data_IF_988646490480
#
_entry.id   IF_988646490480
#
_cell.length_a   1.000
_cell.length_b   1.000
_cell.length_c   1.000
_cell.angle_alpha   90.00
_cell.angle_beta   90.00
_cell.angle_gamma   90.00
#
_symmetry.space_group_name_H-M   'P 1'
#
loop_
_entity.id
_entity.type
_entity.pdbx_description
1 polymer ?
#
# COMPACT_ATOMS: atom_id res chain seq x y z
N UNK A 1 22.06 9.69 -53.05
CA UNK A 1 22.75 10.46 -52.78
C UNK A 1 21.99 10.71 -50.93
N UNK A 2 22.79 10.34 -50.47
CA UNK A 2 22.41 10.26 -48.89
C UNK A 2 22.17 11.26 -48.05
N UNK A 3 20.53 11.28 -47.48
CA UNK A 3 20.03 12.67 -46.26
C UNK A 3 20.58 11.85 -45.01
N UNK A 4 21.57 12.20 -44.42
CA UNK A 4 22.23 12.58 -42.94
C UNK A 4 20.83 13.24 -41.99
N UNK A 5 20.65 12.51 -40.90
CA UNK A 5 19.65 13.21 -39.99
C UNK A 5 20.24 14.37 -39.10
N UNK A 6 19.47 15.08 -38.79
CA UNK A 6 19.60 16.75 -38.21
C UNK A 6 20.43 16.48 -37.15
N UNK A 7 21.36 17.04 -36.36
CA UNK A 7 22.13 17.29 -34.81
C UNK A 7 21.06 17.34 -34.09
N UNK A 8 21.14 17.01 -32.93
CA UNK A 8 20.41 16.67 -31.66
C UNK A 8 20.81 18.16 -31.26
N UNK A 9 19.79 18.56 -30.02
CA UNK A 9 20.21 20.14 -29.51
C UNK A 9 20.24 20.69 -28.22
N UNK A 10 21.35 21.82 -28.01
CA UNK A 10 22.62 21.79 -26.88
C UNK A 10 22.11 21.83 -25.64
N UNK A 11 22.49 21.13 -24.98
CA UNK A 11 21.94 21.03 -23.19
C UNK A 11 22.04 22.10 -22.68
N UNK A 12 21.26 22.62 -21.85
CA UNK A 12 21.30 24.01 -21.00
C UNK A 12 22.44 24.27 -20.35
N UNK A 13 23.15 25.34 -20.01
CA UNK A 13 24.59 25.75 -19.84
C UNK A 13 23.77 25.78 -17.83
N UNK A 14 25.02 25.15 -17.15
CA UNK A 14 24.82 25.07 -15.76
C UNK A 14 25.25 26.68 -15.08
N UNK A 15 24.24 26.93 -14.62
CA UNK A 15 24.19 28.58 -13.67
C UNK A 15 25.19 28.32 -12.25
N UNK A 16 26.22 29.30 -12.31
CA UNK A 16 26.64 29.10 -10.91
C UNK A 16 26.29 30.02 -9.60
N UNK A 17 26.40 28.89 -8.59
CA UNK A 17 25.64 29.62 -7.32
C UNK A 17 26.93 30.84 -6.80
N UNK A 18 26.33 32.06 -6.69
CA UNK A 18 26.12 33.40 -5.98
C UNK A 18 26.71 33.06 -4.78
N UNK A 19 28.35 32.88 -4.00
CA UNK A 19 28.82 33.09 -3.01
C UNK A 19 28.48 34.76 -2.38
N UNK A 20 27.66 34.29 -1.36
CA UNK A 20 27.74 36.07 -0.25
C UNK A 20 29.07 35.25 0.88
N UNK A 21 30.09 36.56 0.39
CA UNK A 21 30.91 36.89 1.60
C UNK A 21 30.45 37.70 2.55
N UNK A 22 30.76 37.66 3.53
CA UNK A 22 30.84 38.86 4.54
C UNK A 22 31.82 39.22 5.26
N UNK A 23 32.93 39.97 5.44
CA UNK A 23 34.22 40.01 6.25
C UNK A 23 33.50 41.09 7.20
N UNK A 24 33.96 40.95 8.68
CA UNK A 24 35.26 42.21 9.06
C UNK A 24 33.84 43.66 9.85
N UNK A 25 34.22 44.36 10.56
CA UNK A 25 35.04 43.90 11.85
C UNK A 25 34.51 44.74 13.18
N UNK A 26 34.73 45.12 14.23
CA UNK A 26 35.92 44.73 15.26
C UNK A 26 35.46 45.43 16.44
N UNK A 27 36.01 44.70 18.15
CA UNK A 27 35.08 44.51 19.55
C UNK A 27 35.17 46.27 19.91
N UNK A 28 35.19 46.64 21.32
CA UNK A 28 36.70 46.33 22.42
C UNK A 28 36.21 45.87 23.76
N UNK A 29 37.38 45.66 24.79
CA UNK A 29 36.99 45.03 25.81
C UNK A 29 37.38 46.06 26.34
N UNK A 30 38.01 45.84 27.82
CA UNK A 30 37.95 45.01 28.83
C UNK A 30 37.82 44.91 30.47
N UNK A 31 37.44 44.25 31.67
CA UNK A 31 37.63 44.46 32.81
C UNK A 31 37.22 44.84 33.83
N UNK A 32 37.12 44.38 35.19
CA UNK A 32 37.62 43.51 36.20
C UNK A 32 37.05 42.67 36.76
N UNK A 33 37.51 41.72 37.73
CA UNK A 33 36.93 40.83 38.40
C UNK A 33 36.98 41.59 39.71
N UNK A 34 36.05 41.39 41.12
CA UNK A 34 36.13 40.90 42.19
C UNK A 34 35.63 39.24 42.58
N UNK A 35 36.52 38.43 43.33
CA UNK A 35 36.43 37.43 44.30
C UNK A 35 36.64 37.61 45.69
N UNK A 36 36.19 36.83 46.73
CA UNK A 36 35.80 35.58 47.04
C UNK A 36 35.06 35.88 48.11
N UNK A 37 33.18 35.55 48.13
CA UNK A 37 33.02 35.17 49.29
C UNK A 37 32.48 33.84 49.60
N UNK A 38 33.52 33.18 50.69
CA UNK A 38 32.84 31.86 51.04
C UNK A 38 31.09 31.87 51.60
N UNK A 39 30.56 31.09 51.77
CA UNK A 39 30.14 30.38 52.54
C UNK A 39 28.73 29.28 52.17
N UNK A 40 28.72 27.84 52.65
CA UNK A 40 27.42 27.12 52.91
C UNK A 40 27.26 26.00 52.21
N UNK A 41 28.16 24.64 51.99
CA UNK A 41 27.70 23.27 52.00
C UNK A 41 26.38 23.19 51.97
N UNK A 42 25.91 22.46 50.27
CA UNK A 42 25.07 21.89 49.83
C UNK A 42 24.98 21.18 48.71
N UNK A 43 25.81 19.94 48.92
CA UNK A 43 25.02 18.06 48.08
C UNK A 43 25.47 19.14 46.27
N UNK A 44 26.37 17.85 46.12
CA UNK A 44 26.23 17.35 44.75
C UNK A 44 24.78 16.38 44.69
N UNK A 45 23.97 16.49 43.79
CA UNK A 45 23.20 15.84 43.02
C UNK A 45 23.83 15.81 41.43
N UNK A 46 24.49 14.73 41.03
CA UNK A 46 24.96 14.48 39.49
C UNK A 46 23.03 14.58 38.64
N UNK A 47 23.57 15.51 37.59
CA UNK A 47 22.30 15.90 36.64
C UNK A 47 22.49 14.87 35.73
N UNK A 48 22.59 13.26 36.39
CA UNK A 48 22.15 11.95 34.99
C UNK A 48 21.20 12.13 34.09
N UNK A 49 21.60 12.69 32.43
CA UNK A 49 21.03 12.30 31.59
C UNK A 49 19.49 11.60 31.48
N UNK A 50 18.88 12.71 31.18
CA UNK A 50 16.90 12.25 30.96
C UNK A 50 17.40 13.15 29.61
N UNK A 51 18.08 13.37 28.91
CA UNK A 51 17.91 14.38 27.65
C UNK A 51 17.70 13.31 26.25
N UNK A 52 17.76 11.92 26.48
CA UNK A 52 18.66 11.42 25.29
C UNK A 52 17.90 10.53 24.71
N UNK A 53 16.63 9.97 25.20
CA UNK A 53 15.54 8.79 25.10
C UNK A 53 14.22 9.01 24.52
N UNK A 54 14.17 10.51 24.61
CA UNK A 54 12.91 11.62 23.99
C UNK A 54 13.07 11.55 22.28
N UNK A 55 14.12 12.12 22.55
CA UNK A 55 15.24 12.61 21.05
C UNK A 55 14.91 11.20 19.82
N UNK A 56 15.80 10.39 20.71
CA UNK A 56 15.72 9.11 20.00
C UNK A 56 14.36 8.62 19.20
N UNK A 57 13.12 8.40 20.09
CA UNK A 57 12.07 8.21 20.16
C UNK A 57 11.48 9.01 18.97
N UNK A 58 11.44 10.15 18.80
CA UNK A 58 10.66 11.41 18.20
C UNK A 58 11.15 11.08 16.83
N UNK A 59 13.09 10.87 16.68
CA UNK A 59 13.54 10.87 15.32
C UNK A 59 13.16 9.12 14.99
N UNK A 60 12.88 8.24 15.51
CA UNK A 60 12.44 7.00 15.47
C UNK A 60 11.04 6.81 14.60
N UNK A 61 9.93 7.53 15.44
CA UNK A 61 8.99 7.98 14.95
C UNK A 61 8.56 8.76 13.83
N UNK A 62 9.67 9.87 13.89
CA UNK A 62 9.84 10.62 12.51
C UNK A 62 10.31 10.01 10.85
N UNK A 63 10.88 9.11 11.25
CA UNK A 63 11.69 8.10 10.58
C UNK A 63 10.82 7.17 10.11
N UNK A 64 9.70 6.33 10.53
CA UNK A 64 9.07 5.50 10.34
C UNK A 64 7.52 6.19 9.71
N UNK A 65 7.40 7.02 10.29
CA UNK A 65 6.58 7.70 9.15
C UNK A 65 6.95 8.63 8.04
N UNK A 66 7.98 9.05 8.06
CA UNK A 66 8.75 9.49 6.62
C UNK A 66 9.00 7.86 5.78
N UNK A 67 9.76 6.90 6.09
CA UNK A 67 9.32 5.75 5.25
C UNK A 67 7.88 4.93 5.42
N UNK A 68 6.66 5.33 5.99
CA UNK A 68 5.42 4.68 5.68
C UNK A 68 4.89 5.56 4.65
N UNK A 69 4.89 7.30 4.20
CA UNK A 69 4.95 8.13 3.61
C UNK A 69 5.14 7.95 1.97
N UNK A 70 7.03 7.13 2.43
CA UNK A 70 7.53 7.22 1.06
C UNK A 70 6.85 5.66 0.37
N UNK A 71 6.82 4.41 1.45
CA UNK A 71 6.41 3.45 1.00
C UNK A 71 4.43 3.74 0.44
N UNK A 72 3.68 4.33 0.75
CA UNK A 72 2.39 4.75 0.41
C UNK A 72 2.76 5.94 -0.93
N UNK A 73 3.98 6.53 -1.32
CA UNK A 73 4.19 6.75 -2.62
C UNK A 73 4.37 6.19 -3.19
N UNK A 74 4.93 4.85 -3.09
CA UNK A 74 5.89 3.93 -3.96
C UNK A 74 4.47 3.47 -4.62
N UNK A 75 3.57 2.64 -3.58
CA UNK A 75 2.31 1.95 -3.56
C UNK A 75 1.11 2.77 -4.51
N UNK A 76 1.50 4.30 -4.64
CA UNK A 76 0.25 5.06 -5.39
C UNK A 76 1.64 5.49 -6.62
N UNK A 77 2.62 4.99 -6.88
CA UNK A 77 3.41 5.66 -8.56
C UNK A 77 2.28 5.35 -9.15
N UNK A 78 1.63 4.18 -9.82
CA UNK A 78 0.61 4.12 -10.65
C UNK A 78 -0.76 5.65 -10.69
N UNK A 79 -0.34 5.86 -9.94
CA UNK A 79 -1.46 7.05 -9.67
C UNK A 79 -1.25 8.60 -9.92
N UNK A 80 -1.63 8.76 -11.30
CA UNK A 80 -1.49 10.29 -11.74
C UNK A 80 -2.63 11.25 -11.47
N UNK A 81 -2.91 11.95 -10.22
CA UNK A 81 -4.16 12.99 -9.70
C UNK A 81 -4.44 13.21 -11.02
N UNK A 82 -5.96 14.00 -11.03
CA UNK A 82 -6.49 14.36 -11.95
C UNK A 82 -6.18 15.68 -11.30
N UNK A 83 -6.24 16.72 -11.99
CA UNK A 83 -6.15 18.42 -12.01
C UNK A 83 -7.69 18.88 -11.28
N UNK A 84 -7.76 19.99 -10.44
CA UNK A 84 -9.48 20.04 -10.24
C UNK A 84 -9.84 20.36 -11.27
N UNK A 85 -9.49 21.73 -12.23
CA UNK A 85 -10.23 21.91 -13.26
C UNK A 85 -10.45 21.06 -13.92
N UNK A 86 -9.71 19.77 -14.11
CA UNK A 86 -10.62 18.73 -15.05
C UNK A 86 -11.46 17.80 -14.41
N UNK A 87 -11.56 17.70 -13.26
CA UNK A 87 -12.07 17.17 -12.12
C UNK A 87 -13.98 17.33 -12.51
N UNK A 88 -13.84 19.31 -12.27
CA UNK A 88 -14.96 20.30 -12.13
C UNK A 88 -15.53 20.28 -13.36
N UNK A 89 -14.83 20.33 -14.82
CA UNK A 89 -15.06 19.71 -16.08
C UNK A 89 -15.67 18.45 -16.28
N UNK A 90 -15.06 17.48 -15.84
CA UNK A 90 -16.03 16.04 -16.20
C UNK A 90 -17.16 16.11 -15.78
N UNK A 91 -17.25 16.36 -14.15
CA UNK A 91 -18.40 17.09 -13.45
C UNK A 91 -19.66 17.56 -13.57
N UNK A 92 -18.71 18.81 -14.46
CA UNK A 92 -20.52 19.59 -15.67
C UNK A 92 -20.86 18.82 -16.25
N UNK A 93 -19.85 18.13 -17.20
CA UNK A 93 -20.27 17.29 -18.59
C UNK A 93 -21.20 16.42 -17.94
N UNK A 94 -20.80 15.58 -17.22
CA UNK A 94 -21.94 14.39 -16.49
C UNK A 94 -23.19 14.86 -16.10
N UNK A 95 -23.56 16.54 -15.27
CA UNK A 95 -24.56 16.91 -14.76
C UNK A 95 -25.42 17.22 -16.11
N UNK A 96 -24.54 18.32 -16.87
CA UNK A 96 -25.45 18.43 -18.27
C UNK A 96 -26.14 17.61 -19.44
N UNK A 97 -25.32 16.22 -19.01
CA UNK A 97 -25.52 15.13 -19.91
C UNK A 97 -27.19 14.87 -19.42
N UNK A 98 -26.96 14.87 -17.80
CA UNK A 98 -28.30 14.30 -17.18
C UNK A 98 -29.56 15.30 -17.43
N UNK A 99 -29.31 16.83 -17.14
CA UNK A 99 -29.86 17.51 -17.83
C UNK A 99 -30.69 17.66 -18.41
N UNK A 100 -29.72 17.33 -20.06
CA UNK A 100 -30.96 17.38 -21.26
C UNK A 100 -31.33 15.89 -21.12
N UNK A 101 -30.55 14.93 -20.92
CA UNK A 101 -32.12 14.03 -20.73
C UNK A 101 -33.17 14.34 -20.37
N UNK A 102 -33.35 14.40 -19.09
CA UNK A 102 -34.40 14.70 -18.48
C UNK A 102 -35.39 15.97 -19.00
N UNK A 103 -34.22 16.95 -19.50
CA UNK A 103 -35.01 18.14 -20.34
C UNK A 103 -35.73 17.65 -21.30
N UNK A 104 -35.53 16.18 -22.36
CA UNK A 104 -35.79 16.08 -23.31
C UNK A 104 -37.46 15.37 -23.14
N UNK A 105 -36.88 14.52 -21.96
CA UNK A 105 -37.92 13.41 -21.50
C UNK A 105 -39.43 14.43 -20.89
N UNK A 106 -39.14 15.64 -20.50
CA UNK A 106 -40.10 16.70 -19.64
C UNK A 106 -40.90 17.17 -20.91
N UNK A 107 -39.88 17.30 -22.32
CA UNK A 107 -40.67 18.19 -23.46
C UNK A 107 -41.35 17.01 -23.74
N UNK A 108 -41.05 15.63 -24.18
CA UNK A 108 -41.81 14.70 -24.97
C UNK A 108 -42.81 14.51 -24.41
N UNK A 109 -42.80 14.07 -23.35
CA UNK A 109 -44.33 13.16 -22.13
C UNK A 109 -44.82 14.96 -21.81
N UNK A 110 -44.33 16.26 -21.87
CA UNK A 110 -45.10 17.02 -21.58
C UNK A 110 -45.39 17.56 -19.77
N UNK A 111 -44.18 16.53 -19.43
CA UNK A 111 -44.45 16.27 -17.92
C UNK A 111 -43.06 16.68 -17.44
N UNK A 112 -43.22 17.67 -16.43
CA UNK A 112 -42.24 18.29 -15.38
C UNK A 112 -41.82 16.59 -14.05
N UNK A 113 -42.78 16.05 -13.98
CA UNK A 113 -42.32 14.82 -13.12
C UNK A 113 -41.95 13.72 -13.45
N UNK A 114 -41.80 13.68 -14.99
CA UNK A 114 -41.09 12.62 -15.49
C UNK A 114 -40.19 12.74 -15.64
N UNK A 115 -39.68 14.76 -16.22
CA UNK A 115 -38.26 14.62 -16.25
C UNK A 115 -37.23 14.66 -14.99
N UNK A 116 -38.03 15.10 -14.03
CA UNK A 116 -37.23 14.90 -12.36
C UNK A 116 -37.27 13.01 -12.32
N UNK A 117 -38.07 12.82 -12.44
CA UNK A 117 -37.81 11.21 -12.45
C UNK A 117 -36.88 10.32 -13.57
N UNK A 118 -36.66 11.10 -14.73
CA UNK A 118 -35.45 10.46 -14.98
C UNK A 118 -34.08 11.19 -15.13
N UNK A 119 -34.35 12.57 -14.33
CA UNK A 119 -32.67 12.91 -13.57
C UNK A 119 -32.35 12.23 -12.64
N UNK A 120 -33.17 12.33 -11.52
CA UNK A 120 -33.08 11.15 -10.80
C UNK A 120 -32.66 9.72 -11.01
N UNK A 121 -33.27 8.75 -12.31
CA UNK A 121 -32.85 7.62 -12.59
C UNK A 121 -31.72 7.64 -13.24
N UNK A 122 -31.06 8.83 -14.16
CA UNK A 122 -29.55 9.25 -14.76
C UNK A 122 -28.40 9.39 -13.93
N UNK A 123 -29.08 9.86 -12.85
CA UNK A 123 -27.99 9.92 -11.56
C UNK A 123 -27.48 8.62 -10.67
N UNK A 124 -28.87 7.54 -10.88
CA UNK A 124 -28.42 6.57 -10.05
C UNK A 124 -27.45 5.53 -11.23
N UNK A 125 -27.98 5.41 -12.54
CA UNK A 125 -27.23 5.07 -13.52
C UNK A 125 -25.98 5.55 -13.40
N UNK A 126 -25.29 6.48 -13.89
CA UNK A 126 -24.04 6.94 -13.25
C UNK A 126 -23.50 6.65 -11.83
N UNK A 127 -24.28 6.34 -10.97
CA UNK A 127 -23.67 6.05 -9.95
C UNK A 127 -23.09 4.59 -9.86
N UNK A 128 -23.90 4.00 -10.03
CA UNK A 128 -23.78 2.59 -10.64
C UNK A 128 -22.46 2.13 -11.78
N UNK A 129 -22.58 2.81 -12.86
CA UNK A 129 -21.56 2.81 -13.67
C UNK A 129 -19.87 2.87 -13.06
N UNK A 130 -20.22 4.39 -12.34
CA UNK A 130 -18.78 4.83 -11.86
C UNK A 130 -18.86 3.21 -10.85
N UNK A 131 -19.44 3.45 -9.96
CA UNK A 131 -18.87 2.16 -8.88
C UNK A 131 -18.58 0.84 -9.53
N UNK A 132 -19.02 0.49 -10.70
CA UNK A 132 -18.33 -0.74 -11.51
C UNK A 132 -17.26 -1.00 -12.36
N UNK A 133 -17.06 0.40 -12.95
CA UNK A 133 -16.14 0.70 -14.05
C UNK A 133 -15.68 1.49 -13.58
N UNK A 134 -15.14 2.51 -12.88
CA UNK A 134 -14.94 3.93 -12.48
C UNK A 134 -14.80 5.21 -13.50
N UNK A 135 -15.69 4.56 -14.87
CA UNK A 135 -16.20 5.77 -15.93
C UNK A 135 -17.45 6.50 -15.62
N UNK A 136 -17.58 7.20 -15.85
CA UNK A 136 -18.68 8.24 -15.98
C UNK A 136 -18.46 9.00 -17.73
N UNK A 137 -19.71 9.25 -18.13
CA UNK A 137 -19.06 10.25 -19.35
C UNK A 137 -17.67 11.08 -19.74
N UNK A 138 -18.42 12.29 -18.75
CA UNK A 138 -17.62 13.29 -18.53
C UNK A 138 -15.82 12.63 -18.05
N UNK A 139 -15.86 11.99 -17.17
CA UNK A 139 -14.08 11.06 -16.93
C UNK A 139 -14.15 10.41 -17.98
N UNK A 140 -14.63 9.49 -19.18
CA UNK A 140 -14.24 9.04 -20.70
C UNK A 140 -13.41 10.17 -21.15
N UNK A 141 -14.80 11.44 -21.65
CA UNK A 141 -14.26 12.59 -22.57
C UNK A 141 -13.14 13.28 -21.90
N UNK A 142 -12.67 13.61 -20.86
CA UNK A 142 -11.60 14.02 -20.31
C UNK A 142 -10.16 13.08 -20.00
N UNK A 143 -10.34 11.60 -20.41
CA UNK A 143 -9.89 10.59 -20.06
C UNK A 143 -9.44 10.44 -18.37
N UNK A 144 -10.45 10.65 -17.55
CA UNK A 144 -10.46 10.84 -16.17
C UNK A 144 -10.85 9.13 -15.93
N UNK A 145 -10.52 8.48 -15.04
CA UNK A 145 -10.71 7.22 -14.03
C UNK A 145 -10.82 7.49 -12.64
N UNK A 146 -12.27 7.24 -11.91
CA UNK A 146 -12.08 6.80 -10.83
C UNK A 146 -11.59 5.66 -10.41
N UNK A 147 -10.61 5.60 -9.61
CA UNK A 147 -9.79 3.88 -8.80
C UNK A 147 -10.17 4.08 -7.53
N UNK A 148 -9.74 3.60 -6.85
CA UNK A 148 -9.42 3.08 -5.56
C UNK A 148 -8.28 3.77 -4.69
N UNK A 149 -8.36 4.28 -3.69
CA UNK A 149 -6.87 4.72 -3.23
C UNK A 149 -6.00 3.66 -2.77
N UNK A 150 -6.03 2.31 -2.62
CA UNK A 150 -4.86 1.57 -2.74
C UNK A 150 -4.63 1.15 -3.87
N UNK A 151 -5.21 1.17 -4.62
CA UNK A 151 -5.09 0.19 -6.21
C UNK A 151 -5.57 0.83 -7.32
N UNK A 152 -5.53 0.21 -8.74
CA UNK A 152 -5.60 0.91 -9.84
C UNK A 152 -7.00 -0.05 -10.38
N UNK A 153 -7.98 -0.35 -9.16
CA UNK A 153 -9.43 -0.91 -9.50
C UNK A 153 -10.40 -0.16 -9.43
N UNK A 154 -11.64 -0.51 -10.28
CA UNK A 154 -13.01 0.55 -10.02
C UNK A 154 -13.26 0.46 -8.86
N UNK A 155 -14.15 1.21 -7.52
CA UNK A 155 -14.05 1.60 -6.56
C UNK A 155 -15.25 0.48 -5.84
N UNK A 156 -15.70 -0.26 -6.90
CA UNK A 156 -16.56 -1.36 -6.24
C UNK A 156 -17.99 -0.52 -5.31
N UNK A 157 -18.60 -1.24 -5.56
CA UNK A 157 -20.22 -0.74 -5.33
C UNK A 157 -20.21 -0.18 -3.72
N UNK A 158 -19.55 -0.84 -2.29
CA UNK A 158 -19.35 0.20 -1.54
C UNK A 158 -19.28 1.50 -1.16
N UNK A 159 -18.01 1.34 -1.90
CA UNK A 159 -16.84 2.58 -2.16
C UNK A 159 -17.54 3.31 -2.83
N UNK A 160 -18.07 3.40 -4.07
CA UNK A 160 -18.82 3.66 -4.65
C UNK A 160 -19.97 4.73 -4.30
N UNK A 161 -20.96 3.54 -3.89
CA UNK A 161 -22.08 4.23 -3.38
C UNK A 161 -21.88 5.30 -1.89
N UNK A 162 -21.22 5.17 -1.12
CA UNK A 162 -20.46 6.45 -0.48
C UNK A 162 -20.55 7.60 -1.15
N UNK A 163 -19.17 7.47 -1.73
CA UNK A 163 -18.77 8.79 -2.60
C UNK A 163 -20.20 9.04 -3.40
N UNK A 164 -20.93 8.18 -3.92
CA UNK A 164 -21.89 9.02 -5.03
C UNK A 164 -23.00 9.51 -3.84
N UNK A 165 -23.44 9.08 -2.52
CA UNK A 165 -24.25 9.69 -1.84
C UNK A 165 -23.52 10.98 -1.03
N UNK A 166 -22.14 11.15 -0.64
CA UNK A 166 -21.38 12.30 -0.24
C UNK A 166 -21.99 13.42 -1.28
N UNK A 167 -21.94 13.29 -2.95
CA UNK A 167 -21.60 13.86 -3.77
C UNK A 167 -23.36 14.26 -4.01
N UNK A 168 -24.20 13.28 -4.29
CA UNK A 168 -25.60 13.48 -4.53
C UNK A 168 -26.21 14.40 -3.39
N UNK A 169 -26.01 14.13 -1.82
CA UNK A 169 -26.52 15.25 -1.20
C UNK A 169 -25.58 16.32 -1.16
N UNK A 170 -24.73 16.57 -1.65
CA UNK A 170 -23.91 17.82 -1.85
C UNK A 170 -24.54 18.29 -3.06
N UNK A 171 -24.99 17.37 -4.13
CA UNK A 171 -25.62 18.28 -5.26
C UNK A 171 -27.02 18.66 -5.02
N UNK A 172 -27.82 17.87 -3.87
CA UNK A 172 -28.97 18.58 -3.46
C UNK A 172 -28.89 20.08 -2.75
N UNK A 173 -28.36 20.07 -1.96
CA UNK A 173 -27.54 21.86 -1.66
C UNK A 173 -28.06 22.73 -2.80
N UNK A 174 -29.00 23.29 -2.79
CA UNK A 174 -29.29 24.46 -3.49
C UNK A 174 -29.02 24.01 -5.03
N UNK A 175 -28.27 22.97 -5.59
CA UNK A 175 -28.69 22.76 -6.87
C UNK A 175 -27.09 22.66 -7.48
N UNK A 176 -26.38 23.19 -6.29
CA UNK A 176 -24.68 23.99 -6.65
C UNK A 176 -23.20 23.11 -5.69
N UNK A 177 -23.96 22.78 -5.00
CA UNK A 177 -23.34 22.07 -3.82
C UNK A 177 -22.69 20.92 -4.03
N UNK A 178 -22.42 20.23 -5.40
CA UNK A 178 -21.96 19.24 -6.17
C UNK A 178 -20.61 19.83 -6.47
N UNK A 179 -20.55 21.45 -7.09
CA UNK A 179 -19.35 21.66 -7.26
C UNK A 179 -18.34 21.96 -6.65
N UNK A 180 -18.94 22.37 -5.40
CA UNK A 180 -18.36 22.78 -4.27
C UNK A 180 -17.57 21.99 -3.64
N UNK A 181 -18.39 20.60 -3.39
CA UNK A 181 -17.88 18.86 -2.80
C UNK A 181 -16.62 18.40 -3.45
N UNK A 182 -16.65 19.19 -5.58
CA UNK A 182 -15.65 18.80 -6.22
C UNK A 182 -14.49 19.41 -5.74
N UNK A 183 -14.22 20.94 -6.03
CA UNK A 183 -13.94 22.04 -5.28
C UNK A 183 -12.93 21.78 -4.40
N UNK A 184 -13.63 21.35 -3.60
CA UNK A 184 -12.51 20.51 -2.08
C UNK A 184 -11.79 19.95 -2.76
N UNK A 185 -10.90 18.97 -4.15
CA UNK A 185 -9.72 18.43 -3.89
C UNK A 185 -8.77 19.21 -4.19
N UNK A 186 -9.14 20.81 -4.65
CA UNK A 186 -8.13 22.10 -4.67
C UNK A 186 -7.25 22.20 -3.00
N UNK A 187 -7.93 21.99 -2.26
CA UNK A 187 -7.75 21.85 -0.65
C UNK A 187 -7.31 20.97 -0.15
N UNK A 188 -7.18 19.50 -0.92
CA UNK A 188 -6.38 18.31 -0.07
C UNK A 188 -5.39 18.68 0.69
N UNK A 189 -5.03 18.09 1.54
CA UNK A 189 -3.52 18.39 2.11
C UNK A 189 -2.42 17.41 1.48
N UNK A 190 -2.98 16.48 1.22
CA UNK A 190 -2.13 14.94 0.46
C UNK A 190 -1.67 15.56 -0.99
N UNK A 191 -1.91 16.29 -1.69
CA UNK A 191 -1.90 16.78 -2.68
C UNK A 191 -2.43 15.78 -3.91
N UNK A 192 -3.19 15.13 -3.28
CA UNK A 192 -3.72 13.74 -4.07
C UNK A 192 -5.12 14.39 -4.92
N UNK A 193 -5.37 15.20 -4.54
CA UNK A 193 -6.46 15.92 -5.52
C UNK A 193 -7.54 15.15 -4.75
N UNK A 194 -8.29 14.72 -3.44
CA UNK A 194 -9.32 13.98 -3.41
C UNK A 194 -10.12 15.12 -3.00
N UNK A 195 -11.25 15.25 -3.59
CA UNK A 195 -12.72 15.74 -2.70
C UNK A 195 -13.05 15.08 -1.48
N UNK A 196 -14.05 15.82 -0.62
CA UNK A 196 -14.90 15.00 0.24
C UNK A 196 -15.53 14.12 0.40
N UNK A 197 -16.02 13.38 -1.29
CA UNK A 197 -16.68 12.58 -1.45
C UNK A 197 -15.79 11.28 -1.91
N UNK A 198 -14.12 11.89 -2.73
CA UNK A 198 -13.74 10.46 -2.79
C UNK A 198 -12.65 10.36 -1.35
N UNK A 199 -12.49 11.08 -0.42
CA UNK A 199 -12.23 11.07 1.03
C UNK A 199 -13.17 10.28 1.63
N UNK A 200 -14.35 10.21 1.63
CA UNK A 200 -15.21 9.35 2.33
C UNK A 200 -15.68 7.70 1.76
N UNK A 201 -15.28 7.91 0.13
CA UNK A 201 -15.61 6.78 -0.33
C UNK A 201 -13.79 5.86 -0.57
N UNK A 202 -12.80 6.32 -0.17
CA UNK A 202 -11.54 6.05 -0.38
C UNK A 202 -10.90 5.51 -1.49
N UNK A 203 -11.53 6.70 -2.82
CA UNK A 203 -11.24 6.51 -3.63
C UNK A 203 -10.43 7.69 -4.58
N UNK A 204 -9.59 7.34 -5.71
CA UNK A 204 -8.84 8.55 -6.07
C UNK A 204 -9.27 8.77 -7.75
N UNK A 205 -9.27 9.97 -8.70
CA UNK A 205 -9.58 10.31 -9.35
C UNK A 205 -8.03 10.40 -10.55
N UNK A 206 -7.72 10.00 -11.07
CA UNK A 206 -6.46 9.44 -12.12
C UNK A 206 -6.84 9.85 -13.58
N UNK A 207 -5.74 10.55 -14.06
CA UNK A 207 -5.35 10.51 -15.59
C UNK A 207 -5.05 9.33 -15.79
N UNK A 208 -5.92 8.77 -17.14
CA UNK A 208 -5.57 7.73 -18.50
C UNK A 208 -4.75 8.14 -19.29
N UNK A 209 -3.72 7.62 -19.42
CA UNK A 209 -2.70 7.44 -20.21
C UNK A 209 -3.26 7.67 -21.81
N UNK A 210 -2.46 8.59 -22.58
CA UNK A 210 -2.67 8.40 -24.14
C UNK A 210 -1.80 7.03 -24.52
N UNK A 211 -2.29 6.66 -25.81
CA UNK A 211 -1.14 5.62 -26.32
C UNK A 211 0.21 5.73 -26.65
N UNK A 212 0.52 6.99 -27.11
CA UNK A 212 1.78 7.48 -27.78
C UNK A 212 2.28 7.62 -25.91
N UNK A 213 1.61 8.24 -25.22
CA UNK A 213 2.34 8.23 -23.43
C UNK A 213 2.76 6.82 -23.20
N UNK A 214 1.48 5.98 -23.42
CA UNK A 214 1.91 4.39 -22.94
C UNK A 214 3.51 3.79 -24.02
N UNK A 215 3.08 3.90 -24.78
CA UNK A 215 4.39 3.75 -25.36
C UNK A 215 5.41 4.30 -25.21
N UNK A 216 5.42 6.12 -24.88
CA UNK A 216 7.33 6.08 -25.00
C UNK A 216 7.70 5.17 -23.45
N UNK A 217 6.29 5.13 -22.18
CA UNK A 217 6.71 4.54 -21.33
C UNK A 217 7.07 2.80 -21.45
N UNK A 218 6.69 2.62 -22.72
CA UNK A 218 7.19 1.10 -23.11
C UNK A 218 8.43 1.27 -23.09
N UNK A 219 8.66 1.82 -24.38
CA UNK A 219 10.67 2.30 -24.93
C UNK A 219 10.95 2.59 -23.53
N UNK A 220 10.49 3.89 -22.94
CA UNK A 220 11.66 3.62 -21.46
C UNK A 220 11.78 2.95 -20.46
N UNK A 221 10.76 1.86 -20.25
CA UNK A 221 11.20 1.03 -19.47
C UNK A 221 11.45 -0.77 -20.17
N UNK A 222 11.94 -0.73 -21.60
CA UNK A 222 12.68 -1.40 -22.18
C UNK A 222 14.04 -0.94 -22.30
N UNK A 223 14.58 0.12 -22.41
CA UNK A 223 15.86 0.84 -22.39
C UNK A 223 16.33 0.85 -21.13
N UNK A 224 15.45 0.96 -19.41
CA UNK A 224 15.66 0.75 -18.60
C UNK A 224 16.60 -0.53 -18.26
N UNK A 225 16.11 -1.80 -18.81
CA UNK A 225 15.47 -3.26 -18.50
C UNK A 225 17.03 -3.53 -19.50
N UNK A 226 16.83 -2.83 -20.70
CA UNK A 226 18.85 -3.52 -20.93
C UNK A 226 19.70 -2.44 -20.57
N UNK A 227 19.73 -1.35 -19.48
CA UNK A 227 21.09 -1.11 -19.38
C UNK A 227 21.00 -1.59 -17.78
N UNK A 228 20.03 -2.74 -17.12
CA UNK A 228 20.11 -3.04 -16.03
C UNK A 228 21.01 -4.25 -16.30
N UNK A 229 22.12 -4.31 -15.23
CA UNK A 229 23.27 -5.41 -14.99
C UNK A 229 22.62 -7.03 -14.48
N UNK A 230 23.41 -7.72 -15.92
CA UNK A 230 22.82 -8.69 -15.80
C UNK A 230 23.55 -9.88 -14.53
N UNK A 231 23.08 -10.62 -13.92
CA UNK A 231 23.67 -11.41 -12.75
C UNK A 231 24.48 -12.67 -13.23
N UNK A 232 25.42 -13.15 -12.83
CA UNK A 232 26.76 -14.24 -13.06
C UNK A 232 26.16 -15.28 -13.03
N UNK A 233 26.43 -15.87 -13.58
CA UNK A 233 26.54 -17.56 -13.91
C UNK A 233 27.26 -18.34 -12.60
N UNK A 234 26.71 -18.47 -11.24
CA UNK A 234 27.18 -19.02 -9.94
C UNK A 234 28.09 -20.48 -10.69
N UNK A 235 29.37 -21.00 -9.94
CA UNK A 235 29.65 -22.03 -10.17
C UNK A 235 29.89 -22.74 -8.94
N UNK A 236 30.05 -24.17 -8.82
CA UNK A 236 29.30 -25.00 -8.62
C UNK A 236 30.49 -24.60 -6.68
N UNK A 237 29.53 -24.82 -5.61
CA UNK A 237 30.24 -24.75 -4.22
C UNK A 237 29.35 -26.27 -3.23
N UNK A 238 30.71 -26.98 -3.15
CA UNK A 238 29.85 -28.24 -2.05
C UNK A 238 29.32 -28.02 -1.03
N UNK A 239 28.45 -29.22 -0.89
CA UNK A 239 27.96 -29.66 0.51
C UNK A 239 28.55 -29.27 1.38
N UNK A 240 27.95 -28.47 2.69
CA UNK A 240 27.92 -28.68 4.08
C UNK A 240 26.82 -29.21 4.81
N UNK A 241 27.12 -30.00 5.97
CA UNK A 241 26.35 -31.42 6.42
C UNK A 241 25.98 -30.71 7.61
N UNK A 242 24.76 -31.29 7.74
CA UNK A 242 24.16 -30.54 9.35
C UNK A 242 24.84 -30.40 10.72
N UNK A 243 24.20 -30.02 11.45
CA UNK A 243 24.49 -30.30 13.06
C UNK A 243 23.35 -30.24 13.48
N UNK A 244 22.70 -31.10 14.70
CA UNK A 244 21.60 -31.75 14.91
C UNK A 244 22.02 -31.39 16.77
N UNK A 245 20.91 -30.46 17.18
CA UNK A 245 20.99 -30.10 18.66
C UNK A 245 19.88 -31.11 19.31
N UNK A 246 20.15 -31.71 20.72
CA UNK A 246 19.74 -32.50 21.28
C UNK A 246 18.38 -31.67 22.48
N UNK A 247 17.42 -31.68 22.71
CA UNK A 247 16.49 -31.60 23.55
C UNK A 247 16.87 -32.72 25.38
N UNK A 248 16.29 -31.77 26.11
CA UNK A 248 16.54 -31.88 27.12
C UNK A 248 15.20 -32.23 28.25
N UNK A 249 14.81 -33.14 29.33
CA UNK A 249 13.93 -33.37 29.61
C UNK A 249 13.23 -32.07 30.75
N UNK A 250 11.97 -32.02 30.63
CA UNK A 250 11.44 -31.56 31.25
C UNK A 250 10.63 -31.30 32.89
N UNK A 251 10.92 -31.06 34.24
CA UNK A 251 10.62 -31.40 35.60
C UNK A 251 9.86 -31.44 35.97
N UNK A 252 9.16 -32.18 37.20
CA UNK A 252 8.04 -32.49 37.47
C UNK A 252 7.43 -31.20 38.67
N UNK A 253 5.75 -30.66 38.63
CA UNK A 253 5.70 -30.06 40.02
C UNK A 253 5.04 -30.72 40.93
N UNK A 254 5.54 -30.19 42.16
CA UNK A 254 5.08 -30.56 43.34
C UNK A 254 3.49 -31.24 43.81
N UNK A 255 2.97 -32.27 44.67
CA UNK A 255 2.42 -32.67 44.97
C UNK A 255 1.64 -31.82 45.85
N UNK A 256 -0.11 -31.68 45.64
CA UNK A 256 -0.76 -30.92 46.96
C UNK A 256 -1.54 -29.70 46.45
N UNK A 257 -1.81 -29.97 45.22
CA UNK A 257 -3.19 -28.58 45.02
C UNK A 257 -4.27 -29.76 44.04
N UNK A 258 -5.41 -29.26 45.17
CA UNK A 258 -6.45 -29.88 45.10
C UNK A 258 -7.52 -29.27 44.23
N UNK A 259 -8.64 -29.10 43.08
CA UNK A 259 -9.36 -27.83 42.72
C UNK A 259 -10.58 -27.96 43.49
N UNK A 260 -10.98 -27.22 44.11
CA UNK A 260 -12.57 -26.99 44.33
C UNK A 260 -13.31 -26.15 43.01
N UNK A 261 -14.36 -26.97 42.87
CA UNK A 261 -15.53 -26.86 41.82
C UNK A 261 -16.32 -25.85 42.37
N UNK A 262 -16.24 -24.10 42.28
CA UNK A 262 -17.62 -23.50 42.42
C UNK A 262 -17.70 -23.03 41.18
N UNK A 263 -19.08 -22.81 40.69
CA UNK A 263 -19.45 -22.33 39.65
C UNK A 263 -19.22 -20.53 39.69
N UNK A 264 -18.62 -19.67 39.45
CA UNK A 264 -18.72 -18.74 39.38
C UNK A 264 -18.88 -18.26 37.57
N UNK A 265 -19.85 -17.18 37.26
CA UNK A 265 -20.53 -17.02 36.09
C UNK A 265 -19.28 -16.27 35.18
N UNK A 266 -18.89 -16.49 34.57
CA UNK A 266 -18.39 -16.63 33.38
C UNK A 266 -17.97 -15.06 33.06
N UNK A 267 -16.25 -14.56 33.92
CA UNK A 267 -15.87 -13.51 33.17
C UNK A 267 -15.54 -13.64 31.49
N UNK A 268 -15.31 -12.41 30.91
CA UNK A 268 -15.19 -12.26 29.97
C UNK A 268 -13.90 -13.00 29.31
N UNK A 269 -13.93 -13.91 28.53
CA UNK A 269 -12.56 -14.75 28.33
C UNK A 269 -12.11 -13.68 28.04
N UNK A 270 -10.56 -13.74 28.60
CA UNK A 270 -9.66 -12.51 27.69
C UNK A 270 -9.69 -13.16 26.06
N UNK A 271 -9.44 -12.23 25.17
CA UNK A 271 -9.70 -12.21 23.96
C UNK A 271 -8.23 -12.71 23.54
N UNK A 272 -8.01 -13.75 22.78
CA UNK A 272 -6.79 -14.41 22.57
C UNK A 272 -5.81 -13.73 21.48
N UNK A 273 -5.16 -12.73 21.30
CA UNK A 273 -4.56 -11.92 20.70
C UNK A 273 -4.01 -12.88 19.98
N UNK A 274 -3.52 -13.49 18.60
CA UNK A 274 -2.46 -13.87 18.23
C UNK A 274 -2.06 -13.57 16.99
N UNK A 275 -0.72 -13.75 16.39
CA UNK A 275 0.27 -13.49 15.20
C UNK A 275 -0.37 -14.60 14.14
N UNK A 276 -0.73 -13.51 13.06
CA UNK A 276 -0.94 -14.17 11.88
C UNK A 276 -0.03 -13.97 10.32
N UNK A 277 0.23 -14.73 9.55
CA UNK A 277 1.11 -14.45 8.42
C UNK A 277 0.17 -13.90 7.66
N UNK A 278 -0.18 -13.00 7.00
CA UNK A 278 -0.98 -12.72 5.99
C UNK A 278 -0.06 -12.25 4.65
N UNK A 279 -0.81 -12.87 3.77
CA UNK A 279 -0.51 -13.06 2.50
C UNK A 279 -0.65 -11.99 1.77
N UNK A 280 -0.56 -11.00 0.75
CA UNK A 280 -1.14 -10.40 0.01
C UNK A 280 -0.75 -10.43 -1.62
N UNK A 281 -1.55 -11.11 -2.31
CA UNK A 281 -1.35 -11.27 -3.69
C UNK A 281 -1.50 -10.28 -4.53
N UNK A 282 -1.02 -9.93 -5.49
CA UNK A 282 -1.50 -8.88 -6.75
C UNK A 282 -2.77 -8.94 -7.12
N UNK A 283 -3.24 -10.03 -7.39
CA UNK A 283 -4.78 -10.31 -7.74
C UNK A 283 -5.71 -9.86 -6.57
N UNK A 284 -4.86 -9.70 -5.43
CA UNK A 284 -5.66 -8.84 -4.08
C UNK A 284 -6.40 -10.51 -3.36
N UNK A 285 -6.14 -11.35 -3.52
CA UNK A 285 -5.83 -12.41 -2.73
C UNK A 285 -5.80 -12.36 -1.40
N UNK A 286 -6.18 -12.51 -0.08
CA UNK A 286 -5.54 -12.44 0.60
C UNK A 286 -5.75 -13.41 1.27
N UNK A 287 -4.62 -14.23 2.46
CA UNK A 287 -4.68 -15.55 2.87
C UNK A 287 -4.28 -14.92 4.48
N UNK A 288 -4.63 -16.03 5.07
CA UNK A 288 -4.09 -15.32 7.02
C UNK A 288 -3.87 -17.24 7.80
N UNK A 289 -3.10 -17.01 7.35
CA UNK A 289 -2.24 -18.06 7.94
C UNK A 289 -2.08 -18.20 9.67
N UNK A 290 -2.36 -18.68 10.59
CA UNK A 290 -1.92 -19.02 11.68
C UNK A 290 -0.57 -19.66 12.50
N UNK A 291 0.04 -18.43 12.76
CA UNK A 291 1.42 -18.86 13.13
C UNK A 291 1.47 -19.85 14.24
N UNK A 292 2.47 -21.16 14.63
CA UNK A 292 3.43 -21.67 13.47
C UNK A 292 2.53 -22.28 12.27
N UNK A 293 3.19 -22.01 11.15
CA UNK A 293 2.38 -22.73 10.09
C UNK A 293 3.52 -23.27 8.96
N UNK A 294 3.32 -24.25 8.21
CA UNK A 294 3.59 -24.34 6.92
C UNK A 294 2.30 -24.51 6.15
N UNK A 295 2.60 -23.18 4.71
CA UNK A 295 1.86 -23.60 3.90
C UNK A 295 2.31 -24.10 2.46
N UNK A 296 1.48 -24.33 1.55
CA UNK A 296 1.80 -24.40 0.18
C UNK A 296 1.01 -23.50 -1.06
N UNK A 297 1.65 -22.74 -1.52
CA UNK A 297 0.93 -21.88 -2.68
C UNK A 297 0.46 -22.63 -3.72
N UNK A 298 -0.38 -22.61 -4.48
CA UNK A 298 -0.10 -23.28 -5.57
C UNK A 298 -1.45 -22.70 -6.38
N UNK A 299 -1.78 -22.90 -7.82
CA UNK A 299 -3.29 -22.87 -8.42
C UNK A 299 -3.85 -24.19 -7.85
N UNK A 300 -3.17 -25.58 -7.74
CA UNK A 300 -3.90 -26.72 -7.03
C UNK A 300 -3.40 -27.18 -5.98
N UNK A 301 -2.96 -26.72 -4.89
CA UNK A 301 -2.06 -27.32 -3.83
C UNK A 301 -2.57 -28.26 -2.92
N UNK A 302 -1.50 -29.13 -2.94
CA UNK A 302 -1.67 -30.59 -2.41
C UNK A 302 -0.95 -30.40 -1.01
N UNK A 303 -1.34 -30.73 0.18
CA UNK A 303 -0.88 -31.03 1.49
C UNK A 303 0.29 -32.62 1.06
N UNK A 304 1.46 -31.85 1.51
CA UNK A 304 2.74 -32.99 1.59
C UNK A 304 2.41 -34.03 3.30
N UNK A 305 2.18 -32.88 4.06
CA UNK A 305 1.65 -33.58 5.56
C UNK A 305 1.09 -32.85 6.03
N UNK A 306 0.28 -33.31 7.07
CA UNK A 306 -0.36 -33.33 8.00
C UNK A 306 -0.15 -32.13 8.81
N UNK A 307 -1.33 -30.94 9.18
CA UNK A 307 -1.44 -30.02 9.82
C UNK A 307 -0.84 -28.71 8.40
N UNK A 308 -0.23 -29.39 7.30
CA UNK A 308 -0.09 -28.18 6.19
C UNK A 308 -1.42 -27.29 5.98
N UNK A 309 -0.85 -26.35 5.56
CA UNK A 309 -2.33 -24.96 5.15
C UNK A 309 -2.34 -24.67 3.67
N UNK A 310 -2.95 -24.83 2.98
CA UNK A 310 -3.08 -24.89 1.14
C UNK A 310 -3.87 -23.56 0.62
N UNK A 311 -2.96 -22.95 0.07
CA UNK A 311 -3.15 -21.50 -0.17
C UNK A 311 -3.53 -21.55 -2.23
N UNK A 312 -4.35 -21.68 -2.21
CA UNK A 312 -5.16 -21.82 -3.72
C UNK A 312 -4.63 -20.77 -3.94
N UNK A 313 -3.73 -19.78 -5.39
CA UNK A 313 -3.63 -18.89 -5.93
C UNK A 313 -4.17 -18.91 -7.10
N UNK A 314 -5.47 -17.61 -7.50
CA UNK A 314 -6.11 -17.59 -8.42
C UNK A 314 -4.99 -16.76 -9.84
N UNK A 315 -4.85 -18.16 -10.50
CA UNK A 315 -3.94 -17.37 -12.13
C UNK A 315 -4.77 -18.10 -13.18
N UNK A 316 -5.68 -17.24 -13.85
CA UNK A 316 -5.93 -17.54 -15.12
C UNK A 316 -5.30 -18.00 -16.44
N UNK A 317 -3.91 -17.63 -16.15
CA UNK A 317 -2.73 -17.44 -17.20
C UNK A 317 -2.46 -18.36 -17.28
N UNK A 318 -2.06 -19.82 -15.86
CA UNK A 318 -1.39 -20.74 -15.70
C UNK A 318 -0.20 -20.37 -15.34
N UNK A 319 0.03 -20.04 -15.55
CA UNK A 319 1.73 -19.02 -14.79
C UNK A 319 2.12 -19.75 -13.86
N UNK A 320 1.51 -19.85 -12.79
CA UNK A 320 1.61 -21.15 -11.65
C UNK A 320 1.48 -22.79 -11.55
N UNK A 321 2.27 -23.22 -10.88
CA UNK A 321 1.86 -24.41 -10.98
C UNK A 321 1.13 -25.06 -9.82
N UNK A 322 0.70 -26.00 -10.13
CA UNK A 322 0.15 -27.30 -9.03
C UNK A 322 0.31 -26.71 -7.95
N UNK A 323 1.16 -26.77 -7.21
CA UNK A 323 1.86 -26.67 -6.00
C UNK A 323 3.07 -25.85 -6.76
N UNK A 324 3.32 -24.67 -6.20
CA UNK A 324 4.55 -23.84 -6.69
C UNK A 324 5.93 -23.87 -5.37
N UNK A 325 5.34 -22.98 -4.24
CA UNK A 325 6.14 -22.77 -3.47
C UNK A 325 5.54 -23.42 -2.16
N UNK A 326 6.49 -23.25 -1.19
CA UNK A 326 6.44 -23.85 0.71
C UNK A 326 6.61 -22.63 1.06
N UNK A 327 6.25 -21.86 2.32
CA UNK A 327 5.89 -21.43 2.91
C UNK A 327 6.41 -21.80 4.06
N UNK A 328 7.03 -21.46 5.32
CA UNK A 328 7.44 -22.23 6.47
C UNK A 328 7.46 -20.84 7.31
N UNK A 329 7.07 -20.29 8.58
CA UNK A 329 7.29 -19.32 9.63
C UNK A 329 7.97 -20.49 10.68
N UNK A 330 8.97 -19.94 10.75
CA UNK A 330 10.27 -20.89 11.95
C UNK A 330 11.19 -19.62 12.69
N UNK A 331 11.22 -19.75 13.62
CA UNK A 331 12.09 -18.78 14.87
C UNK A 331 12.08 -17.24 14.70
N UNK A 332 10.49 -16.63 14.17
CA UNK A 332 10.55 -15.29 13.73
C UNK A 332 10.46 -14.84 12.46
N UNK A 333 10.73 -15.89 11.89
CA UNK A 333 11.09 -15.28 10.09
C UNK A 333 10.27 -16.34 8.88
N UNK A 334 9.69 -15.76 8.24
CA UNK A 334 9.31 -16.76 7.13
C UNK A 334 10.44 -16.62 6.13
N UNK A 335 10.39 -18.29 5.51
CA UNK A 335 10.90 -19.16 4.94
C UNK A 335 10.31 -19.55 3.75
N UNK A 336 10.72 -19.35 2.35
CA UNK A 336 9.95 -19.60 1.02
C UNK A 336 11.09 -20.42 0.49
N UNK A 337 10.02 -21.58 -0.41
CA UNK A 337 11.07 -22.95 -0.62
C UNK A 337 10.27 -22.82 -2.03
N UNK A 338 10.84 -22.96 -3.17
CA UNK A 338 10.04 -23.39 -4.47
C UNK A 338 10.08 -24.85 -4.63
N UNK A 339 8.76 -25.60 -4.65
CA UNK A 339 9.06 -26.85 -5.03
C UNK A 339 8.89 -27.36 -6.62
N UNK A 340 9.90 -26.91 -7.38
CA UNK A 340 10.18 -27.09 -8.17
C UNK A 340 9.34 -26.88 -9.66
N UNK A 341 8.65 -25.53 -9.54
CA UNK A 341 8.28 -24.76 -10.55
C UNK A 341 8.61 -24.32 -11.95
N UNK A 342 7.42 -24.66 -12.78
CA UNK A 342 7.44 -24.45 -13.72
C UNK A 342 8.24 -23.44 -14.60
N UNK A 343 7.86 -21.96 -13.97
CA UNK A 343 8.49 -20.96 -14.32
C UNK A 343 9.09 -20.00 -13.49
N UNK A 344 10.03 -20.74 -12.33
CA UNK A 344 10.52 -19.90 -11.69
C UNK A 344 9.66 -19.60 -10.50
N UNK A 345 10.63 -18.91 -9.33
CA UNK A 345 10.28 -18.29 -8.71
C UNK A 345 11.36 -17.22 -8.11
N UNK A 346 11.13 -15.92 -7.77
CA UNK A 346 11.82 -14.43 -7.31
C UNK A 346 11.56 -13.73 -6.19
N UNK A 347 12.32 -14.10 -5.26
CA UNK A 347 12.09 -13.02 -4.32
C UNK A 347 12.61 -11.66 -4.98
N UNK A 348 12.35 -10.39 -4.30
CA UNK A 348 12.25 -9.34 -5.00
C UNK A 348 12.37 -8.73 -3.61
N UNK A 349 13.74 -7.95 -2.81
CA UNK A 349 13.88 -7.58 -1.58
C UNK A 349 13.35 -5.72 -1.64
N UNK A 350 13.83 -5.00 -0.71
CA UNK A 350 12.92 -3.73 -0.16
C UNK A 350 13.44 -2.82 -1.64
N UNK A 351 14.95 -2.95 -1.66
CA UNK A 351 15.80 -2.16 -2.92
C UNK A 351 14.71 -2.45 -4.29
N UNK A 352 14.15 -3.41 -4.51
CA UNK A 352 14.05 -3.90 -5.91
C UNK A 352 14.84 -4.67 -6.44
N UNK A 353 15.82 -5.45 -5.86
CA UNK A 353 16.74 -6.27 -6.47
C UNK A 353 16.07 -7.59 -6.19
N UNK A 354 15.86 -8.50 -7.32
CA UNK A 354 15.61 -9.14 -7.63
C UNK A 354 16.69 -10.35 -7.19
N UNK A 355 16.07 -11.54 -6.56
CA UNK A 355 17.17 -12.89 -6.25
C UNK A 355 16.16 -13.82 -6.92
N UNK A 356 16.68 -14.49 -7.35
CA UNK A 356 15.78 -15.92 -8.24
C UNK A 356 15.63 -16.50 -6.91
N UNK A 357 15.19 -18.00 -6.85
CA UNK A 357 14.79 -18.68 -6.33
C UNK A 357 15.19 -20.15 -6.89
N UNK A 358 16.31 -20.73 -6.34
CA UNK A 358 16.55 -22.42 -6.75
C UNK A 358 15.78 -23.08 -6.14
N UNK A 359 15.03 -24.07 -7.35
CA UNK A 359 14.31 -25.28 -6.88
C UNK A 359 14.56 -26.33 -5.42
N UNK A 360 13.96 -26.06 -4.90
CA UNK A 360 14.25 -26.99 -3.43
C UNK A 360 15.22 -25.70 -2.47
N UNK A 361 15.36 -24.86 -2.68
CA UNK A 361 16.27 -23.87 -1.94
C UNK A 361 15.34 -22.85 -0.52
N UNK A 362 15.51 -23.46 0.55
CA UNK A 362 14.74 -22.55 1.09
C UNK A 362 15.60 -21.10 1.81
N UNK A 363 14.96 -20.28 1.17
CA UNK A 363 15.56 -19.05 1.39
C UNK A 363 14.73 -17.98 2.28
N UNK A 364 15.14 -17.37 3.39
CA UNK A 364 14.42 -16.08 4.32
C UNK A 364 14.06 -15.48 3.74
N UNK A 365 12.67 -14.64 3.61
CA UNK A 365 11.84 -13.59 3.47
C UNK A 365 12.10 -12.61 4.61
N UNK A 366 13.24 -11.37 4.03
CA UNK A 366 13.16 -10.47 4.82
C UNK A 366 11.81 -9.52 4.78
N UNK A 367 11.92 -8.86 5.93
CA UNK A 367 10.50 -7.91 6.20
C UNK A 367 10.26 -6.90 4.81
N UNK A 368 9.15 -6.82 4.83
CA UNK A 368 9.15 -6.24 3.40
C UNK A 368 9.30 -6.52 2.05
N UNK A 369 10.06 -7.70 2.19
CA UNK A 369 10.29 -8.44 0.65
C UNK A 369 9.05 -9.53 -0.07
N UNK A 370 8.82 -9.10 -0.86
CA UNK A 370 7.66 -9.65 -2.18
C UNK A 370 8.66 -11.01 -2.73
N UNK A 371 7.54 -12.17 -3.13
CA UNK A 371 7.96 -13.06 -3.92
C UNK A 371 7.07 -13.22 -5.05
N UNK A 372 7.84 -13.24 -6.37
CA UNK A 372 7.10 -13.66 -7.39
C UNK A 372 7.27 -15.05 -8.22
N UNK A 373 5.82 -15.40 -8.12
CA UNK A 373 5.65 -16.94 -8.90
C UNK A 373 4.91 -17.11 -10.37
N UNK A 374 6.08 -17.27 -11.45
CA UNK A 374 5.31 -16.84 -12.95
C UNK A 374 5.36 -15.47 -12.64
N UNK A 375 4.02 -15.16 -13.24
CA UNK A 375 3.22 -13.79 -13.55
C UNK A 375 2.73 -13.16 -12.48
N UNK A 376 2.56 -14.06 -11.63
CA UNK A 376 2.01 -13.41 -9.87
C UNK A 376 2.74 -13.35 -8.88
N UNK A 377 2.66 -12.13 -7.82
CA UNK A 377 3.48 -11.70 -6.74
C UNK A 377 2.37 -11.80 -5.83
N UNK A 378 3.10 -11.85 -4.01
CA UNK A 378 2.63 -12.15 -3.03
C UNK A 378 3.77 -11.08 -2.19
N UNK A 379 2.93 -10.51 -1.27
CA UNK A 379 4.07 -9.93 0.09
C UNK A 379 3.62 -10.33 1.22
N UNK A 380 4.33 -10.59 2.10
CA UNK A 380 3.85 -11.59 3.50
C UNK A 380 4.50 -10.35 4.60
N UNK A 381 3.41 -10.53 5.50
CA UNK A 381 3.34 -9.32 6.80
C UNK A 381 3.00 -10.45 8.02
N UNK A 382 3.33 -10.32 9.15
CA UNK A 382 2.81 -10.62 10.23
C UNK A 382 2.06 -9.73 10.85
N UNK A 383 0.78 -9.83 11.04
CA UNK A 383 -0.22 -8.99 11.78
C UNK A 383 -0.76 -9.66 12.75
N UNK A 384 -0.78 -8.66 14.16
CA UNK A 384 -1.80 -9.56 15.24
C UNK A 384 -3.22 -9.02 15.18
N UNK A 385 -3.88 -10.29 15.18
CA UNK A 385 -4.90 -9.86 15.16
C UNK A 385 -6.16 -10.76 16.19
N UNK A 386 -7.05 -10.50 16.30
CA UNK A 386 -8.26 -11.84 17.57
C UNK A 386 -7.87 -12.77 16.72
N UNK A 387 -8.06 -13.99 17.60
CA UNK A 387 -8.14 -15.45 16.84
C UNK A 387 -9.58 -15.87 17.27
N UNK A 388 -10.34 -15.99 16.30
CA UNK A 388 -11.30 -16.58 16.33
C UNK A 388 -11.20 -18.03 16.81
N UNK A 389 -11.54 -18.62 17.55
CA UNK A 389 -11.46 -20.10 17.89
C UNK A 389 -12.46 -20.94 17.15
N UNK A 390 -12.40 -21.47 16.24
CA UNK A 390 -12.48 -22.54 15.70
C UNK A 390 -13.90 -23.36 16.61
N UNK A 391 -14.91 -22.81 16.51
CA UNK A 391 -15.45 -23.56 17.30
C UNK A 391 -16.77 -23.00 18.46
N UNK A 392 -17.55 -22.99 17.25
CA UNK A 392 -19.04 -23.20 17.71
C UNK A 392 -20.13 -23.24 16.72
N UNK A 393 -19.70 -24.79 15.92
CA UNK A 393 -21.00 -25.54 15.41
C UNK A 393 -21.78 -26.30 16.52
N UNK A 394 -22.69 -25.84 17.31
CA UNK A 394 -23.44 -26.94 18.17
C UNK A 394 -25.20 -25.95 18.43
#
# INVERSE_FOLDING_TARGET
MTHSPPPPPPLPRAVPRRGHAHAHAPGPAPGPAPAPERHGSSASIGVHERGASGRSRSGAAGARSARLTAALARSRAWARPAGTGARLAAYTIDVVACVLVAVAAGLLTRSAVIGVLVLLEAAVILLILEARTGATLGNLLLRLRTARDDAPFSPGVARGAVRGLVQGLGSAVALIGGWAVVATSAADPSRMGRSWADRAGRTLVVRVPTAAERESWDRDARAWAQGAPSPASPGPTGAVLGASIPAGPAAPLPPGVVAVDAPIAAAPRPREVGEFLLLSFDTGQRERLRIPTTAHLGRQPAPSAEGEQLVAVYDPDSSVSKTHLRLEYRGGSVWVTDLGSTNGSVLVDDTGESTSLERGARIRLDDGASVRMGERGFTVAVVTGEIERDGDVG
#
